data_IF_490435684264
#
_entry.id   IF_490435684264
#
_cell.length_a   1.000
_cell.length_b   1.000
_cell.length_c   1.000
_cell.angle_alpha   90.00
_cell.angle_beta   90.00
_cell.angle_gamma   90.00
#
_symmetry.space_group_name_H-M   'P 1'
#
loop_
_entity.id
_entity.type
_entity.pdbx_description
1 polymer ?
#
# COMPACT_ATOMS: atom_id res chain seq x y z
N UNK A 1 -4.95 9.07 1.22
CA UNK A 1 -5.77 9.71 0.22
C UNK A 1 -4.54 9.02 -1.19
N UNK A 2 -5.21 9.22 -1.91
CA UNK A 2 -4.82 8.89 -3.17
C UNK A 2 -5.20 10.13 -4.47
N UNK A 3 -4.67 11.01 -4.56
CA UNK A 3 -4.76 11.89 -5.79
C UNK A 3 -6.19 12.24 -5.31
N UNK A 4 -6.34 13.43 -4.17
CA UNK A 4 -7.37 13.77 -3.43
C UNK A 4 -8.38 13.33 -2.91
N UNK A 5 -8.56 11.56 -3.54
CA UNK A 5 -9.71 10.75 -2.95
C UNK A 5 -8.99 9.91 -1.67
N UNK A 6 -10.26 9.79 -0.73
CA UNK A 6 -10.11 9.55 0.94
C UNK A 6 -10.05 7.78 0.61
N UNK A 7 -8.53 7.42 1.03
CA UNK A 7 -8.71 5.96 0.87
C UNK A 7 -8.33 5.75 2.51
N UNK A 8 -9.03 4.44 2.82
CA UNK A 8 -7.87 4.14 3.62
C UNK A 8 -7.41 2.75 3.72
N UNK A 9 -6.07 2.87 4.13
CA UNK A 9 -5.33 1.18 4.77
C UNK A 9 -6.29 0.39 5.46
N UNK A 10 -6.40 -0.41 5.06
CA UNK A 10 -7.38 -1.66 5.47
C UNK A 10 -6.85 -2.61 6.55
N UNK A 11 -5.56 -3.37 5.75
CA UNK A 11 -4.72 -4.43 6.12
C UNK A 11 -3.43 -4.26 5.24
N UNK A 12 -2.54 -4.60 6.26
CA UNK A 12 -0.93 -5.18 5.38
C UNK A 12 -0.49 -6.92 6.22
N UNK A 13 -0.68 -7.79 5.13
CA UNK A 13 -0.10 -8.82 6.02
C UNK A 13 1.28 -9.16 4.82
N UNK A 14 2.46 -9.71 6.22
CA UNK A 14 3.38 -10.04 5.57
C UNK A 14 3.54 -11.90 5.56
N UNK A 15 3.99 -12.19 4.53
CA UNK A 15 4.14 -13.73 4.39
C UNK A 15 5.26 -14.04 3.73
N UNK A 16 5.78 -15.10 3.91
CA UNK A 16 6.98 -15.47 3.09
C UNK A 16 7.18 -15.55 1.34
N UNK A 17 5.87 -15.33 0.40
CA UNK A 17 5.52 -15.40 -0.56
C UNK A 17 5.67 -13.78 -1.39
N UNK A 18 4.70 -12.60 -0.47
CA UNK A 18 4.51 -11.23 -0.87
C UNK A 18 3.96 -10.48 0.72
N UNK A 19 3.91 -9.38 0.63
CA UNK A 19 3.50 -8.28 1.11
C UNK A 19 1.85 -7.63 0.55
N UNK A 20 0.94 -8.10 1.34
CA UNK A 20 -0.11 -7.75 0.52
C UNK A 20 -0.90 -6.41 1.71
N UNK A 21 -1.08 -5.51 0.57
CA UNK A 21 -1.38 -3.75 1.67
C UNK A 21 -2.54 -4.28 0.37
N UNK A 22 -3.83 -3.83 1.69
CA UNK A 22 -5.20 -3.81 1.11
C UNK A 22 -5.42 -2.40 1.50
N UNK A 23 -6.07 -1.78 0.78
CA UNK A 23 -6.78 -0.55 0.79
C UNK A 23 -8.81 -0.80 0.60
N UNK A 24 -9.12 0.12 1.24
CA UNK A 24 -10.84 0.30 1.15
C UNK A 24 -11.30 1.69 0.76
N UNK A 25 -12.00 1.58 -0.47
CA UNK A 25 -12.71 3.05 -0.87
C UNK A 25 -13.57 3.58 0.29
N UNK A 26 -14.34 4.74 -0.03
CA UNK A 26 -15.03 5.28 0.54
C UNK A 26 -16.47 5.28 -0.21
N UNK A 27 -17.55 5.09 0.66
CA UNK A 27 -19.04 5.02 -0.25
C UNK A 27 -19.34 5.31 -1.56
N UNK A 28 -18.57 6.69 -1.22
CA UNK A 28 -19.20 7.91 -2.45
C UNK A 28 -17.94 7.64 -3.85
N UNK A 29 -16.44 6.91 -3.52
CA UNK A 29 -15.83 6.11 -4.81
C UNK A 29 -16.25 5.15 -5.18
N UNK A 30 -16.65 4.01 -4.74
CA UNK A 30 -17.50 2.80 -4.82
C UNK A 30 -18.51 2.99 -5.95
N UNK A 31 -19.16 4.05 -6.20
CA UNK A 31 -20.45 3.75 -7.37
C UNK A 31 -19.67 4.87 -8.41
N UNK A 32 -18.28 5.15 -8.47
CA UNK A 32 -17.69 6.16 -9.75
C UNK A 32 -16.68 5.06 -10.15
N UNK A 33 -17.01 4.49 -11.54
CA UNK A 33 -15.89 4.07 -11.79
C UNK A 33 -14.64 4.44 -12.49
N UNK A 34 -15.07 5.42 -13.29
CA UNK A 34 -14.40 6.90 -13.76
C UNK A 34 -13.08 6.81 -12.72
N UNK A 35 -13.35 7.27 -11.22
CA UNK A 35 -12.64 7.59 -10.11
C UNK A 35 -12.09 6.47 -9.88
N UNK A 36 -12.42 5.17 -9.73
CA UNK A 36 -11.82 4.31 -9.29
C UNK A 36 -10.56 3.55 -10.30
N UNK A 37 -10.81 3.53 -11.49
CA UNK A 37 -10.11 3.45 -12.29
C UNK A 37 -8.88 4.30 -12.29
N UNK A 38 -9.04 5.67 -12.28
CA UNK A 38 -8.09 6.23 -11.72
C UNK A 38 -7.23 6.36 -10.65
N UNK A 39 -7.87 6.18 -9.41
CA UNK A 39 -7.05 5.99 -8.36
C UNK A 39 -6.13 4.54 -8.87
N UNK A 40 -7.03 3.39 -8.98
CA UNK A 40 -6.41 2.22 -9.27
C UNK A 40 -4.66 2.50 -9.64
N UNK A 41 -4.94 3.00 -10.98
CA UNK A 41 -3.33 3.61 -11.83
C UNK A 41 -2.46 4.22 -11.02
N UNK A 42 -2.68 5.20 -9.98
CA UNK A 42 -1.89 5.85 -8.35
C UNK A 42 -1.91 4.70 -7.55
N UNK A 43 -2.02 3.80 -7.29
CA UNK A 43 -1.91 2.85 -6.40
C UNK A 43 -0.19 3.17 -6.11
N UNK A 44 0.05 2.78 -4.83
CA UNK A 44 1.52 2.76 -4.25
C UNK A 44 2.36 1.94 -4.81
N UNK A 45 3.09 2.77 -5.91
CA UNK A 45 3.97 1.64 -6.29
C UNK A 45 5.73 0.81 -5.50
N UNK A 46 5.52 2.46 -4.35
CA UNK A 46 6.79 1.95 -3.50
C UNK A 46 6.54 1.72 -2.50
N UNK A 47 7.30 0.44 -1.64
CA UNK A 47 7.02 0.15 0.01
C UNK A 47 8.50 -0.19 0.00
N UNK A 48 8.64 0.27 1.59
CA UNK A 48 10.24 0.25 2.43
C UNK A 48 10.08 -0.40 3.46
N UNK A 49 11.23 -1.82 3.55
CA UNK A 49 10.91 -2.15 4.98
C UNK A 49 11.86 -2.08 5.60
N UNK A 50 12.05 -1.70 7.07
CA UNK A 50 13.40 -1.30 7.96
C UNK A 50 13.76 -2.65 8.35
N UNK A 51 15.11 -3.24 8.11
CA UNK A 51 15.94 -4.39 8.61
C UNK A 51 17.04 -3.98 9.79
N UNK A 52 17.36 -3.89 10.49
CA UNK A 52 17.77 -3.17 11.27
C UNK A 52 18.42 -1.63 11.46
N UNK A 53 19.25 -0.96 10.95
CA UNK A 53 20.01 -0.31 10.33
C UNK A 53 19.53 0.37 8.75
N UNK A 54 19.58 -0.87 7.70
CA UNK A 54 18.76 -0.64 6.12
C UNK A 54 17.58 -0.58 6.08
N UNK A 55 17.11 0.03 4.89
CA UNK A 55 16.36 0.30 4.13
C UNK A 55 16.11 -0.69 3.29
N UNK A 56 14.91 -1.63 2.88
CA UNK A 56 15.12 -2.40 1.76
C UNK A 56 13.30 -2.01 0.41
N UNK A 57 13.80 -1.91 -0.73
CA UNK A 57 13.07 -1.72 -1.05
C UNK A 57 11.90 -3.04 -1.83
N UNK A 58 11.02 -2.88 -1.17
CA UNK A 58 9.97 -4.04 -2.05
C UNK A 58 9.39 -3.79 -2.69
N UNK A 59 9.60 -4.58 -4.02
CA UNK A 59 9.55 -3.99 -5.24
C UNK A 59 7.55 -4.34 -5.39
N UNK A 60 7.18 -3.41 -6.19
CA UNK A 60 5.96 -3.67 -6.71
C UNK A 60 5.69 -5.16 -7.68
N UNK A 61 4.81 -5.73 -7.10
CA UNK A 61 4.65 -7.07 -8.03
C UNK A 61 3.40 -7.62 -8.98
N UNK A 62 2.55 -6.60 -8.63
CA UNK A 62 0.83 -5.97 -9.10
C UNK A 62 -0.06 -5.55 -8.20
N UNK A 63 -0.34 -5.57 -8.45
CA UNK A 63 -2.05 -5.06 -7.83
C UNK A 63 -3.28 -5.76 -8.40
N UNK A 64 -4.74 -5.66 -7.88
CA UNK A 64 -6.20 -5.79 -8.49
C UNK A 64 -6.54 -4.91 -7.74
N UNK A 65 -8.16 -4.04 -8.70
CA UNK A 65 -8.82 -3.79 -7.95
C UNK A 65 -10.36 -4.55 -7.58
N UNK A 66 -11.13 -4.06 -7.09
CA UNK A 66 -12.59 -4.49 -6.96
C UNK A 66 -13.58 -3.67 -6.39
N UNK A 67 -14.86 -3.92 -5.90
CA UNK A 67 -15.70 -3.18 -6.09
C UNK A 67 -15.36 -2.72 -4.40
N UNK A 68 -15.18 -2.87 -3.37
CA UNK A 68 -14.58 -2.75 -1.87
C UNK A 68 -13.10 -1.75 -2.18
N UNK A 69 -12.25 -1.60 -3.20
CA UNK A 69 -11.61 -1.16 -3.13
C UNK A 69 -10.05 -1.81 -3.54
N UNK A 70 -8.72 -1.90 -3.34
CA UNK A 70 -7.59 -2.17 -3.86
C UNK A 70 -6.76 -3.37 -2.93
N UNK A 71 -6.10 -3.90 -3.96
CA UNK A 71 -5.03 -4.75 -3.12
C UNK A 71 -3.60 -4.67 -3.94
N UNK A 72 -2.43 -4.23 -3.17
CA UNK A 72 -1.38 -3.98 -3.97
C UNK A 72 -0.84 -5.00 -3.46
N UNK A 73 0.47 -5.54 -4.43
CA UNK A 73 1.20 -6.98 -3.74
C UNK A 73 2.76 -6.07 -3.95
N UNK A 74 3.49 -6.73 -3.12
CA UNK A 74 5.12 -6.22 -3.04
C UNK A 74 5.79 -7.47 -2.79
N UNK A 75 7.36 -7.51 -3.14
CA UNK A 75 8.31 -8.53 -3.22
C UNK A 75 8.27 -8.74 -1.57
N UNK A 76 8.24 -9.84 -0.80
CA UNK A 76 8.95 -9.75 0.80
C UNK A 76 10.09 -10.27 0.94
N UNK A 77 10.74 -9.48 2.05
CA UNK A 77 11.79 -9.68 2.65
C UNK A 77 11.73 -10.45 3.93
N UNK A 78 10.25 -11.35 4.67
CA UNK A 78 10.00 -11.49 5.99
C UNK A 78 11.35 -12.21 6.12
N UNK A 79 11.84 -13.02 5.51
CA UNK A 79 12.96 -13.28 6.48
C UNK A 79 14.43 -12.58 6.48
N UNK A 80 14.02 -11.77 6.44
CA UNK A 80 15.08 -10.67 6.74
C UNK A 80 14.81 -9.64 8.23
N UNK A 81 13.60 -10.13 8.69
CA UNK A 81 13.12 -9.75 10.10
C UNK A 81 13.05 -8.39 10.10
N UNK A 82 12.34 -7.66 9.29
CA UNK A 82 11.71 -6.41 9.26
C UNK A 82 11.02 -6.15 10.63
N UNK A 83 11.88 -4.73 11.42
CA UNK A 83 11.20 -3.99 12.56
C UNK A 83 9.61 -3.08 11.58
N UNK A 84 9.71 -2.47 10.42
CA UNK A 84 8.68 -1.90 10.14
C UNK A 84 8.73 -1.85 8.59
N UNK A 85 7.66 -1.40 8.29
CA UNK A 85 7.15 -1.42 6.62
C UNK A 85 6.70 0.30 6.62
N UNK A 86 7.86 1.11 5.78
CA UNK A 86 6.65 2.64 5.17
C UNK A 86 6.23 2.49 3.50
N UNK A 87 5.28 2.65 3.55
CA UNK A 87 3.87 2.92 2.54
C UNK A 87 4.25 4.43 1.91
N UNK A 88 4.69 4.47 0.99
CA UNK A 88 4.46 6.13 0.12
C UNK A 88 3.55 6.06 -0.93
N UNK A 89 2.16 6.77 -0.66
CA UNK A 89 1.43 7.11 -0.97
C UNK A 89 1.08 8.53 -1.88
N UNK A 90 1.04 8.74 -3.13
CA UNK A 90 0.57 9.23 -3.54
C UNK A 90 -0.70 10.61 -3.54
N UNK A 91 -0.74 11.28 -2.76
CA UNK A 91 -1.80 12.11 -2.53
C UNK A 91 -2.25 12.86 -3.58
N UNK A 92 -1.61 13.29 -4.90
CA UNK A 92 -1.64 14.28 -5.81
C UNK A 92 -0.34 15.22 -5.87
N UNK A 93 -0.59 16.06 -7.20
CA UNK A 93 0.52 16.59 -7.60
C UNK A 93 1.74 17.34 -6.88
N UNK A 94 1.24 17.81 -5.99
CA UNK A 94 2.50 18.08 -5.11
C UNK A 94 2.33 17.40 -3.49
N UNK A 95 1.88 15.92 -3.26
CA UNK A 95 1.29 15.81 -1.88
C UNK A 95 1.90 14.42 -1.87
N UNK A 96 2.77 14.04 -0.92
CA UNK A 96 3.23 12.84 -0.74
C UNK A 96 2.61 12.26 0.75
N UNK A 97 1.74 11.40 1.15
CA UNK A 97 1.16 10.82 2.26
C UNK A 97 2.20 9.90 2.62
N UNK A 98 3.35 9.59 3.98
CA UNK A 98 3.99 8.08 4.35
C UNK A 98 3.24 7.50 5.19
N UNK A 99 2.97 6.24 5.14
CA UNK A 99 2.20 5.64 6.06
C UNK A 99 3.13 4.52 6.86
N UNK A 100 3.53 4.26 8.29
CA UNK A 100 4.67 4.02 9.06
C UNK A 100 3.61 2.70 9.95
N UNK A 101 4.46 1.33 9.55
CA UNK A 101 3.46 0.64 10.03
C UNK A 101 4.70 -0.46 11.06
N UNK A 102 4.32 -0.60 12.15
CA UNK A 102 4.90 -1.21 13.15
C UNK A 102 5.11 -2.77 12.84
N UNK A 103 5.56 -3.91 12.47
CA UNK A 103 5.41 -5.13 12.57
C UNK A 103 5.40 -6.05 14.05
N UNK A 104 4.53 -5.90 14.51
CA UNK A 104 4.34 -6.29 15.94
C UNK A 104 4.89 -7.72 16.24
N UNK A 105 5.55 -7.82 16.95
CA UNK A 105 6.45 -9.50 17.20
C UNK A 105 4.83 -10.38 18.06
N UNK A 106 4.62 -11.09 17.87
CA UNK A 106 3.68 -11.80 18.49
C UNK A 106 4.11 -12.52 19.27
#
# INVERSE_FOLDING_TARGET
MIDGHEVNLAQVELSPLSIVVEFTLSEALKTDWEIRNEIFGKTPSELTSRVGKRELKNNSIGGRGSEDGFTSYFSSNVLDHPKSIRLKLDAGPDREKEAYIDILKK
#
